data_IF_915070623045
#
_entry.id   IF_915070623045
#
_cell.length_a   1.000
_cell.length_b   1.000
_cell.length_c   1.000
_cell.angle_alpha   90.00
_cell.angle_beta   90.00
_cell.angle_gamma   90.00
#
_symmetry.space_group_name_H-M   'P 1'
#
loop_
_entity.id
_entity.type
_entity.pdbx_description
1 polymer ?
#
# COMPACT_ATOMS: atom_id res chain seq x y z
N UNK A 1 -31.73 -35.78 1.77
CA UNK A 1 -33.10 -34.70 2.13
C UNK A 1 -32.73 -33.62 1.09
N UNK A 2 -33.78 -33.10 0.29
CA UNK A 2 -33.10 -31.87 -0.80
C UNK A 2 -33.47 -30.91 0.44
N UNK A 3 -32.03 -30.28 0.76
CA UNK A 3 -31.80 -29.16 1.95
C UNK A 3 -32.48 -27.92 0.95
N UNK A 4 -33.26 -27.32 1.73
CA UNK A 4 -34.23 -25.72 1.34
C UNK A 4 -32.48 -25.01 1.10
N UNK A 5 -32.97 -24.46 -0.51
CA UNK A 5 -31.58 -23.60 -1.11
C UNK A 5 -32.19 -22.17 -1.12
N UNK A 6 -31.73 -21.88 0.50
CA UNK A 6 -32.04 -20.23 0.84
C UNK A 6 -30.80 -19.68 0.31
N UNK A 7 -29.74 -19.96 -0.21
CA UNK A 7 -28.94 -19.11 -1.16
C UNK A 7 -29.49 -18.67 -2.75
N UNK A 8 -30.56 -19.63 -3.04
CA UNK A 8 -31.06 -19.07 -3.90
C UNK A 8 -32.32 -17.86 -4.11
N UNK A 9 -33.03 -18.40 -2.80
CA UNK A 9 -33.82 -17.30 -2.67
C UNK A 9 -32.75 -15.71 -1.87
N UNK A 10 -31.98 -15.92 -1.50
CA UNK A 10 -31.11 -14.75 -0.93
C UNK A 10 -30.28 -14.82 -2.30
N UNK A 11 -30.12 -14.94 -3.53
CA UNK A 11 -29.85 -14.69 -4.71
C UNK A 11 -30.60 -13.68 -5.08
N UNK A 12 -31.96 -14.05 -5.07
CA UNK A 12 -32.84 -13.85 -5.92
C UNK A 12 -33.69 -12.12 -5.50
N UNK A 13 -33.07 -12.21 -3.87
CA UNK A 13 -34.01 -10.98 -3.01
C UNK A 13 -32.29 -9.73 -3.33
N UNK A 14 -31.53 -10.22 -2.50
CA UNK A 14 -30.46 -9.58 -2.25
C UNK A 14 -28.95 -10.06 -3.40
N UNK A 15 -28.98 -9.61 -4.63
CA UNK A 15 -28.11 -10.15 -5.44
C UNK A 15 -27.01 -9.54 -5.12
N UNK A 16 -26.47 -8.09 -4.03
CA UNK A 16 -25.36 -7.45 -3.72
C UNK A 16 -24.65 -8.66 -3.07
N UNK A 17 -25.34 -9.05 -1.70
CA UNK A 17 -24.97 -9.92 -0.92
C UNK A 17 -24.63 -11.55 -1.57
N UNK A 18 -25.52 -11.75 -2.35
CA UNK A 18 -25.44 -13.33 -3.43
C UNK A 18 -23.70 -13.22 -3.55
N UNK A 19 -23.48 -12.44 -4.42
CA UNK A 19 -22.04 -12.47 -5.21
C UNK A 19 -20.91 -12.43 -4.15
N UNK A 20 -21.34 -12.18 -3.24
CA UNK A 20 -19.98 -12.46 -2.40
C UNK A 20 -20.46 -14.19 -1.61
N UNK A 21 -21.25 -14.72 -2.20
CA UNK A 21 -21.51 -16.27 -1.49
C UNK A 21 -20.45 -16.76 -2.74
N UNK A 22 -19.55 -17.76 -1.64
CA UNK A 22 -18.33 -18.96 -2.56
C UNK A 22 -17.34 -17.76 -2.87
N UNK A 23 -16.87 -16.72 -2.37
CA UNK A 23 -16.21 -16.12 -2.00
C UNK A 23 -15.34 -15.70 -1.12
N UNK A 24 -13.73 -15.83 -0.54
CA UNK A 24 -13.44 -15.07 0.88
C UNK A 24 -14.05 -14.39 1.54
N UNK A 25 -14.75 -13.52 0.86
CA UNK A 25 -15.41 -12.80 1.93
C UNK A 25 -17.44 -12.86 1.99
N UNK A 26 -17.55 -14.12 1.68
CA UNK A 26 -18.62 -14.95 1.68
C UNK A 26 -19.46 -14.71 3.17
N UNK A 27 -17.78 -15.21 4.25
CA UNK A 27 -18.85 -14.94 5.73
C UNK A 27 -19.36 -13.89 6.07
N UNK A 28 -18.49 -12.38 5.63
CA UNK A 28 -18.99 -11.41 5.85
C UNK A 28 -20.58 -10.85 5.69
N UNK A 29 -20.60 -11.36 4.20
CA UNK A 29 -22.29 -11.23 3.54
C UNK A 29 -23.14 -12.10 4.82
N UNK A 30 -22.76 -13.62 4.96
CA UNK A 30 -23.76 -14.25 6.03
C UNK A 30 -23.74 -13.42 7.11
N UNK A 31 -22.74 -13.00 8.01
CA UNK A 31 -22.20 -12.16 9.27
C UNK A 31 -23.51 -10.49 9.63
N UNK A 32 -23.30 -9.95 7.89
CA UNK A 32 -24.67 -8.76 8.29
C UNK A 32 -25.74 -9.30 7.73
N UNK A 33 -26.36 -10.58 7.21
CA UNK A 33 -27.31 -11.24 7.19
C UNK A 33 -28.11 -11.85 8.61
N UNK A 34 -27.12 -12.32 9.82
CA UNK A 34 -27.54 -12.85 10.87
C UNK A 34 -27.48 -11.47 11.34
N UNK A 35 -26.91 -10.60 11.97
CA UNK A 35 -26.38 -9.46 12.64
C UNK A 35 -27.74 -8.12 12.18
N UNK A 36 -28.06 -8.35 10.78
CA UNK A 36 -29.31 -7.33 10.68
C UNK A 36 -30.78 -7.72 10.47
N UNK A 37 -31.27 -9.29 9.91
CA UNK A 37 -32.53 -9.59 9.92
C UNK A 37 -32.41 -10.85 11.34
N UNK A 38 -31.61 -11.26 11.43
CA UNK A 38 -31.71 -12.25 12.64
C UNK A 38 -31.82 -11.53 14.26
N UNK A 39 -30.89 -10.42 14.37
CA UNK A 39 -30.44 -9.44 15.10
C UNK A 39 -29.48 -10.80 15.94
N UNK A 40 -28.45 -11.31 15.81
CA UNK A 40 -27.20 -12.28 16.27
C UNK A 40 -26.32 -12.03 15.38
N UNK A 41 -25.15 -11.51 15.62
CA UNK A 41 -23.95 -11.74 15.15
C UNK A 41 -22.97 -12.92 14.78
N UNK A 42 -23.72 -13.89 15.99
CA UNK A 42 -22.65 -15.06 16.31
C UNK A 42 -24.03 -16.23 15.10
N UNK A 43 -25.08 -16.24 15.05
CA UNK A 43 -25.80 -16.94 14.45
C UNK A 43 -25.64 -18.05 12.82
N UNK A 44 -25.83 -19.29 13.18
CA UNK A 44 -24.99 -19.74 12.21
C UNK A 44 -25.83 -19.70 11.25
N UNK A 45 -25.17 -20.73 10.00
CA UNK A 45 -25.60 -20.37 8.98
C UNK A 45 -27.05 -21.39 8.65
N UNK A 46 -27.35 -22.25 9.51
CA UNK A 46 -28.39 -23.24 9.65
C UNK A 46 -29.87 -22.36 10.24
N UNK A 47 -29.10 -21.64 11.27
CA UNK A 47 -30.57 -20.68 11.92
C UNK A 47 -31.25 -19.57 10.82
N UNK A 48 -29.95 -19.15 10.02
CA UNK A 48 -30.17 -18.24 9.07
C UNK A 48 -31.06 -18.92 8.16
N UNK A 49 -30.58 -20.07 7.25
CA UNK A 49 -31.67 -20.94 6.53
C UNK A 49 -32.73 -21.02 7.25
N UNK A 50 -32.71 -21.58 8.08
CA UNK A 50 -34.43 -21.67 9.31
C UNK A 50 -34.99 -20.66 9.04
N UNK A 51 -34.59 -19.12 9.02
CA UNK A 51 -35.05 -18.18 9.12
C UNK A 51 -35.74 -17.45 7.85
N UNK A 52 -34.53 -18.26 7.06
CA UNK A 52 -35.33 -17.70 5.40
C UNK A 52 -36.11 -18.66 4.91
N UNK A 53 -36.40 -19.65 5.52
CA UNK A 53 -37.21 -20.80 5.31
C UNK A 53 -38.57 -20.73 5.27
N UNK A 54 -38.63 -19.84 6.31
CA UNK A 54 -39.86 -19.09 7.05
C UNK A 54 -39.89 -17.49 6.77
N UNK A 55 -39.64 -16.80 5.86
CA UNK A 55 -39.31 -15.69 5.88
C UNK A 55 -41.27 -15.37 5.22
N UNK A 56 -41.81 -14.08 6.41
CA UNK A 56 -42.56 -13.57 5.40
C UNK A 56 -42.24 -12.62 3.98
N UNK A 57 -43.24 -12.39 2.95
CA UNK A 57 -43.04 -10.96 2.28
C UNK A 57 -42.54 -9.96 2.89
N UNK A 58 -42.98 -9.76 4.01
CA UNK A 58 -42.22 -8.22 4.88
C UNK A 58 -40.92 -8.27 5.24
N UNK A 59 -40.45 -9.83 5.41
CA UNK A 59 -38.91 -10.39 6.19
C UNK A 59 -38.27 -10.58 4.22
N UNK A 60 -38.69 -10.62 2.98
CA UNK A 60 -38.17 -10.52 1.92
C UNK A 60 -37.51 -9.08 1.73
N UNK A 61 -38.70 -8.08 1.97
CA UNK A 61 -38.54 -6.68 1.60
C UNK A 61 -37.11 -6.26 2.59
N UNK A 62 -37.51 -6.59 3.85
CA UNK A 62 -36.50 -6.62 4.85
C UNK A 62 -34.88 -6.79 4.42
N UNK A 63 -34.90 -7.83 3.90
CA UNK A 63 -33.42 -8.65 3.14
C UNK A 63 -33.09 -8.12 1.98
N UNK A 64 -34.01 -7.22 1.25
CA UNK A 64 -33.59 -5.86 0.27
C UNK A 64 -33.31 -4.78 0.84
N UNK A 65 -33.80 -4.53 1.71
CA UNK A 65 -32.62 -3.15 2.35
C UNK A 65 -31.66 -3.57 2.99
N UNK A 66 -31.17 -4.51 3.55
CA UNK A 66 -30.43 -4.82 4.51
C UNK A 66 -29.04 -4.98 2.96
N UNK A 67 -29.78 -5.39 1.89
CA UNK A 67 -28.71 -5.62 0.40
C UNK A 67 -28.54 -4.25 0.32
N UNK A 68 -29.16 -3.27 -0.18
CA UNK A 68 -29.00 -1.86 -0.78
C UNK A 68 -28.35 -1.03 0.60
N UNK A 69 -28.18 -1.53 1.69
CA UNK A 69 -27.48 -1.10 2.53
C UNK A 69 -25.67 -1.27 2.57
N UNK A 70 -26.12 -2.45 2.34
CA UNK A 70 -24.14 -3.17 2.11
C UNK A 70 -23.82 -2.50 1.17
N UNK A 71 -24.65 -2.60 -0.37
CA UNK A 71 -24.21 -2.23 -0.92
C UNK A 71 -23.60 -0.41 -1.42
N UNK A 72 -24.16 0.04 -0.26
CA UNK A 72 -23.73 1.67 -0.11
C UNK A 72 -22.85 1.39 1.30
N UNK A 73 -22.57 0.94 1.90
CA UNK A 73 -21.60 0.72 2.77
C UNK A 73 -20.08 0.29 2.19
N UNK A 74 -20.63 -0.91 1.30
CA UNK A 74 -19.00 -1.55 0.21
C UNK A 74 -18.76 -0.03 -0.26
N UNK A 75 -19.75 0.59 -1.41
CA UNK A 75 -19.14 1.90 -2.05
C UNK A 75 -18.15 2.86 -1.21
N UNK A 76 -18.83 3.21 -0.09
CA UNK A 76 -18.22 4.48 1.22
C UNK A 76 -16.92 3.78 1.76
N UNK A 77 -16.52 2.73 1.83
CA UNK A 77 -15.97 1.78 2.04
C UNK A 77 -14.93 1.52 0.53
N UNK A 78 -14.99 1.88 -0.45
CA UNK A 78 -13.91 2.02 -1.48
C UNK A 78 -13.71 3.42 -1.65
N UNK A 79 -14.45 4.50 -1.64
CA UNK A 79 -14.13 5.87 -1.24
C UNK A 79 -13.13 6.06 -0.51
N UNK A 80 -13.50 5.57 0.47
CA UNK A 80 -12.58 5.96 1.56
C UNK A 80 -11.09 5.46 1.78
N UNK A 81 -10.98 4.12 1.19
CA UNK A 81 -9.73 3.58 0.81
C UNK A 81 -9.06 4.69 -0.53
N UNK A 82 -10.08 4.96 -1.32
CA UNK A 82 -9.03 5.69 -2.36
C UNK A 82 -8.61 7.18 -1.90
N UNK A 83 -9.44 7.62 -0.91
CA UNK A 83 -8.90 9.01 0.04
C UNK A 83 -7.64 9.20 0.81
N UNK A 84 -7.71 7.59 1.80
CA UNK A 84 -6.20 6.47 2.32
C UNK A 84 -5.17 6.92 1.27
N UNK A 85 -5.26 6.22 0.20
CA UNK A 85 -4.14 6.20 -1.06
C UNK A 85 -4.02 7.89 -1.15
N UNK A 86 -4.89 8.27 -1.53
CA UNK A 86 -4.44 9.99 -1.85
C UNK A 86 -3.67 10.88 -0.69
N UNK A 87 -3.80 10.40 0.70
CA UNK A 87 -3.83 11.03 1.99
C UNK A 87 -2.13 10.38 2.31
N UNK A 88 -2.08 9.06 1.82
CA UNK A 88 -0.55 8.64 1.71
C UNK A 88 0.31 9.19 1.17
N UNK A 89 0.08 9.75 -0.76
CA UNK A 89 0.56 10.24 -1.22
C UNK A 89 1.46 11.50 -1.14
N UNK A 90 0.06 12.38 -0.55
CA UNK A 90 -0.01 13.88 -0.08
C UNK A 90 1.16 13.54 1.09
N UNK A 91 1.21 13.12 2.11
CA UNK A 91 2.16 12.91 2.97
C UNK A 91 3.64 12.60 2.65
N UNK A 92 3.47 11.60 1.95
CA UNK A 92 4.88 11.73 1.05
C UNK A 92 5.65 12.46 0.56
N UNK A 93 4.39 13.44 0.07
CA UNK A 93 5.23 14.59 -0.77
C UNK A 93 5.34 15.48 -0.03
N UNK A 94 4.92 15.69 1.23
CA UNK A 94 4.49 16.65 2.61
C UNK A 94 6.04 16.34 3.35
N UNK A 95 6.33 14.86 3.89
CA UNK A 95 7.49 14.10 4.11
C UNK A 95 8.83 14.98 3.42
N UNK A 96 8.53 14.33 2.25
CA UNK A 96 10.09 15.36 1.20
C UNK A 96 10.08 16.47 1.26
N UNK A 97 9.25 17.20 1.36
CA UNK A 97 9.02 18.65 1.46
C UNK A 97 9.70 19.28 2.60
N UNK A 98 9.42 19.27 3.64
CA UNK A 98 9.36 19.10 5.38
C UNK A 98 10.52 18.37 5.95
N UNK A 99 11.43 17.40 5.47
CA UNK A 99 12.16 17.00 5.50
C UNK A 99 13.79 18.17 4.65
N UNK A 100 13.96 19.59 5.32
CA UNK A 100 14.50 20.60 5.01
C UNK A 100 15.96 19.90 5.16
N UNK A 101 16.19 18.68 4.93
CA UNK A 101 17.37 18.09 5.13
C UNK A 101 18.68 18.30 4.37
N UNK A 102 19.43 19.54 5.40
CA UNK A 102 20.44 19.81 4.18
C UNK A 102 21.80 19.16 4.10
N UNK A 103 22.20 18.34 4.71
CA UNK A 103 23.04 17.20 4.23
C UNK A 103 23.11 16.67 3.07
N UNK A 104 22.36 16.79 2.29
CA UNK A 104 22.54 16.74 0.49
C UNK A 104 23.79 18.30 -0.13
N UNK A 105 22.50 19.26 1.02
CA UNK A 105 23.94 20.76 0.59
C UNK A 105 25.05 20.50 1.34
N UNK A 106 25.28 20.50 2.24
CA UNK A 106 26.51 20.38 3.15
C UNK A 106 27.25 19.28 2.27
N UNK A 107 26.84 17.93 2.12
CA UNK A 107 27.72 16.93 1.28
C UNK A 107 27.95 17.75 -0.21
N UNK A 108 27.39 18.40 -0.54
CA UNK A 108 27.92 18.88 -2.30
C UNK A 108 29.00 20.31 -1.67
N UNK A 109 28.78 20.97 -0.71
CA UNK A 109 29.88 21.83 -0.38
C UNK A 109 31.01 21.22 0.05
N UNK A 110 30.92 20.41 0.54
CA UNK A 110 32.16 19.57 1.52
C UNK A 110 33.20 18.93 -0.17
N UNK A 111 32.41 18.00 -1.08
CA UNK A 111 32.69 17.76 -2.07
C UNK A 111 33.65 18.60 -3.09
N UNK A 112 32.57 19.69 -3.14
CA UNK A 112 33.08 20.85 -4.11
C UNK A 112 34.30 21.52 -3.49
N UNK A 113 34.23 21.94 -2.39
CA UNK A 113 35.11 22.28 -1.79
C UNK A 113 36.26 21.38 -1.65
N UNK A 114 36.35 20.45 -1.46
CA UNK A 114 37.77 19.45 -1.69
C UNK A 114 38.53 19.21 -3.14
N UNK A 115 37.75 19.21 -4.00
CA UNK A 115 38.00 19.05 -5.68
C UNK A 115 38.57 20.42 -6.01
N UNK A 116 37.32 21.59 -5.55
CA UNK A 116 38.15 22.70 -5.90
C UNK A 116 39.72 23.10 -4.84
N UNK A 117 39.83 22.65 -4.04
CA UNK A 117 41.38 22.59 -3.12
C UNK A 117 42.21 22.20 -3.92
N UNK A 118 41.71 20.53 -4.40
CA UNK A 118 42.95 19.59 -5.25
C UNK A 118 42.86 19.97 -6.07
N UNK A 119 42.23 20.08 -7.20
CA UNK A 119 42.72 21.11 -8.60
C UNK A 119 43.08 22.18 -8.42
N UNK A 120 43.14 23.37 -7.75
CA UNK A 120 43.30 24.26 -7.10
C UNK A 120 45.40 24.26 -6.99
N UNK A 121 45.08 23.03 -6.41
CA UNK A 121 46.72 22.78 -5.93
C UNK A 121 47.65 22.03 -7.11
N UNK A 122 46.37 21.57 -7.89
CA UNK A 122 47.30 20.67 -9.42
C UNK A 122 47.83 21.52 -10.07
N UNK A 123 47.09 22.85 -10.38
CA UNK A 123 47.72 23.86 -11.52
C UNK A 123 48.68 24.95 -10.96
N UNK A 124 48.97 25.22 -9.56
CA UNK A 124 49.94 25.93 -8.89
C UNK A 124 51.17 25.42 -8.93
N UNK A 125 50.97 23.86 -8.42
CA UNK A 125 52.25 23.43 -7.84
C UNK A 125 52.32 22.02 -9.24
N UNK A 126 53.93 22.10 -8.97
CA UNK A 126 54.70 20.89 -10.10
C UNK A 126 54.45 19.94 -8.86
N UNK A 127 53.27 18.95 -9.32
CA UNK A 127 53.14 17.39 -8.69
C UNK A 127 54.32 16.38 -8.18
N UNK A 128 55.47 15.48 -7.47
CA UNK A 128 56.34 14.89 -7.92
C UNK A 128 55.42 14.19 -8.18
N UNK A 129 56.37 12.86 -9.11
CA UNK A 129 55.80 11.47 -9.77
C UNK A 129 55.50 10.61 -8.91
N UNK A 130 55.93 10.41 -8.12
CA UNK A 130 55.49 10.00 -6.54
C UNK A 130 54.43 9.91 -6.17
N UNK A 131 54.07 11.13 -5.62
CA UNK A 131 52.76 11.98 -5.59
C UNK A 131 51.39 11.25 -6.58
N UNK A 132 51.84 11.62 -8.02
CA UNK A 132 50.82 11.40 -8.86
C UNK A 132 49.88 10.14 -8.91
N UNK A 133 51.21 8.70 -8.78
CA UNK A 133 50.89 7.21 -8.56
C UNK A 133 49.51 6.91 -7.38
N UNK A 134 49.91 8.10 -6.30
CA UNK A 134 48.96 7.64 -4.83
C UNK A 134 47.80 8.70 -5.20
N UNK A 135 47.63 9.82 -5.84
CA UNK A 135 46.75 10.62 -6.02
C UNK A 135 45.80 10.06 -7.00
N UNK A 136 46.41 9.77 -8.28
CA UNK A 136 45.29 9.31 -9.42
C UNK A 136 44.08 8.06 -8.64
N UNK A 137 45.06 6.86 -8.30
CA UNK A 137 43.62 5.79 -7.76
C UNK A 137 42.98 6.53 -6.28
N UNK A 138 43.42 7.54 -5.64
CA UNK A 138 42.67 7.95 -5.06
C UNK A 138 41.57 9.03 -5.25
N UNK A 139 41.17 9.63 -5.86
CA UNK A 139 39.93 10.35 -6.99
C UNK A 139 39.07 9.41 -7.77
N UNK A 140 40.15 8.11 -7.99
CA UNK A 140 39.21 7.00 -8.37
C UNK A 140 38.14 6.67 -7.62
N UNK A 141 38.59 6.35 -6.55
CA UNK A 141 38.10 5.81 -4.98
C UNK A 141 36.89 6.80 -4.78
N UNK A 142 37.15 8.28 -4.47
CA UNK A 142 35.96 9.56 -4.23
C UNK A 142 35.32 9.49 -5.33
N UNK A 143 35.51 8.95 -6.74
CA UNK A 143 34.25 9.38 -7.61
C UNK A 143 33.60 8.07 -7.71
N UNK A 144 34.04 7.15 -6.68
CA UNK A 144 33.48 5.67 -7.01
C UNK A 144 32.46 6.61 -5.73
N UNK A 145 32.92 6.48 -4.82
CA UNK A 145 32.02 6.94 -3.61
C UNK A 145 31.03 7.87 -3.74
N UNK A 146 31.44 8.93 -4.32
CA UNK A 146 30.43 10.17 -4.94
C UNK A 146 29.04 9.60 -5.79
N UNK A 147 29.93 7.93 -6.77
CA UNK A 147 27.93 7.80 -7.20
C UNK A 147 27.76 6.77 -6.76
N UNK A 148 27.96 6.19 -5.58
CA UNK A 148 27.41 5.53 -4.78
C UNK A 148 26.71 6.46 -3.44
N UNK A 149 27.02 7.36 -3.03
CA UNK A 149 26.36 8.29 -2.25
C UNK A 149 24.72 9.09 -3.20
N UNK A 150 25.43 9.38 -4.32
CA UNK A 150 24.65 9.57 -5.40
C UNK A 150 23.48 8.10 -5.70
N UNK A 151 23.66 7.70 -5.65
CA UNK A 151 22.49 6.44 -6.09
C UNK A 151 21.93 6.30 -4.38
N UNK A 152 22.67 6.73 -3.25
CA UNK A 152 21.37 6.10 -2.40
C UNK A 152 20.84 7.17 -1.81
N UNK A 153 21.28 8.42 -2.18
CA UNK A 153 20.61 9.76 -2.28
C UNK A 153 19.32 9.56 -3.15
N UNK A 154 19.85 9.55 -4.28
CA UNK A 154 18.99 9.36 -5.54
C UNK A 154 17.88 7.92 -6.29
N UNK A 155 18.72 7.09 -5.61
CA UNK A 155 18.65 5.83 -6.66
C UNK A 155 18.80 4.77 -5.96
N UNK A 156 17.92 4.32 -4.86
CA UNK A 156 17.49 2.70 -4.06
C UNK A 156 15.93 2.96 -3.66
N UNK A 157 15.45 4.26 -3.36
CA UNK A 157 14.40 3.84 -2.43
C UNK A 157 13.46 3.65 -3.17
N UNK A 158 13.14 3.43 -4.10
CA UNK A 158 11.65 3.22 -5.26
C UNK A 158 12.30 2.18 -5.99
N UNK A 159 13.42 1.67 -6.05
CA UNK A 159 13.95 0.57 -6.96
C UNK A 159 13.49 -1.20 -5.68
N UNK A 160 13.74 -0.68 -4.33
CA UNK A 160 14.11 -1.94 -3.21
C UNK A 160 12.68 -1.69 -3.25
N UNK A 161 12.19 -1.07 -3.06
CA UNK A 161 10.53 -1.28 -2.70
C UNK A 161 9.77 -1.83 -4.24
N UNK A 162 10.39 -2.24 -5.20
CA UNK A 162 9.55 -2.51 -6.61
C UNK A 162 10.39 -3.99 -6.32
N UNK A 163 11.35 -4.63 -5.88
CA UNK A 163 11.83 -5.71 -5.22
C UNK A 163 11.24 -6.28 -4.57
N UNK A 164 10.87 -6.05 -3.70
CA UNK A 164 10.04 -6.50 -1.99
C UNK A 164 8.76 -7.12 -3.22
N UNK A 165 8.07 -5.88 -3.67
CA UNK A 165 7.06 -6.54 -4.30
C UNK A 165 6.85 -7.52 -5.04
N UNK A 166 7.80 -7.75 -6.34
CA UNK A 166 8.08 -8.63 -7.17
C UNK A 166 8.88 -10.22 -6.44
N UNK A 167 9.15 -10.11 -5.34
CA UNK A 167 10.07 -11.36 -5.31
C UNK A 167 9.30 -12.01 -4.09
N UNK A 168 7.75 -11.53 -4.01
CA UNK A 168 6.70 -11.97 -3.28
C UNK A 168 6.83 -12.82 -2.08
N UNK A 169 8.17 -11.84 -0.97
CA UNK A 169 8.34 -12.61 0.46
C UNK A 169 7.35 -12.16 1.40
N UNK A 170 6.34 -13.35 1.70
CA UNK A 170 5.82 -12.58 3.09
C UNK A 170 6.72 -12.67 4.73
N UNK A 171 6.23 -11.32 4.97
CA UNK A 171 6.75 -10.93 6.28
C UNK A 171 6.44 -11.58 6.97
#
# INVERSE_FOLDING_TARGET
MAGFDWKSVVSTVAPTLATYFGTPLAGMAVKELCTKFLGDPNATEDQLAAAIQQATPADLIRIKEIDNQFAKDMAELDVKILDIDRQDRDSARKRAADMHDWSPILAGILIYGFYGYVTNRLFTSVLDESIKDVLLPMFGTLTALVIQVSNFLYGSSTGSRLKDKAAGVPK
#
